data_IF_275349381668
#
_entry.id   IF_275349381668
#
_cell.length_a   1.000
_cell.length_b   1.000
_cell.length_c   1.000
_cell.angle_alpha   90.00
_cell.angle_beta   90.00
_cell.angle_gamma   90.00
#
_symmetry.space_group_name_H-M   'P 1'
#
loop_
_entity.id
_entity.type
_entity.pdbx_description
1 polymer ?
#
# COMPACT_ATOMS: atom_id res chain seq x y z
N UNK A 1 16.91 1.46 -12.15
CA UNK A 1 16.82 0.08 -11.60
C UNK A 1 17.34 -0.64 -10.38
N UNK A 2 18.09 0.45 -10.11
CA UNK A 2 19.54 -0.81 -9.24
C UNK A 2 18.57 -0.27 -7.98
N UNK A 3 18.24 0.89 -7.51
CA UNK A 3 16.86 1.40 -6.32
C UNK A 3 16.04 0.93 -6.25
N UNK A 4 15.27 0.02 -7.29
CA UNK A 4 13.63 -0.36 -7.42
C UNK A 4 14.14 -2.01 -6.78
N UNK A 5 14.75 -2.32 -7.23
CA UNK A 5 15.92 -3.77 -7.14
C UNK A 5 15.93 -3.98 -5.55
N UNK A 6 16.70 -2.98 -4.91
CA UNK A 6 16.84 -2.81 -3.49
C UNK A 6 15.49 -2.40 -2.84
N UNK A 7 14.52 -1.61 -2.83
CA UNK A 7 13.30 -1.24 -2.08
C UNK A 7 12.19 -2.20 -3.03
N UNK A 8 12.21 -2.99 -3.85
CA UNK A 8 11.85 -4.43 -4.14
C UNK A 8 12.14 -5.80 -2.55
N UNK A 9 13.50 -6.04 -2.44
CA UNK A 9 14.47 -6.84 -1.64
C UNK A 9 13.50 -6.38 0.09
N UNK A 10 13.49 -5.04 0.33
CA UNK A 10 13.16 -4.59 1.38
C UNK A 10 11.30 -4.99 2.03
N UNK A 11 10.56 -5.43 0.85
CA UNK A 11 9.27 -5.30 0.81
C UNK A 11 9.38 -7.58 0.75
N UNK A 12 9.88 -7.68 0.23
CA UNK A 12 9.76 -9.57 0.02
C UNK A 12 9.25 -10.00 1.01
N UNK A 13 9.89 -9.57 2.60
CA UNK A 13 9.23 -10.32 3.75
C UNK A 13 8.00 -10.16 4.11
N UNK A 14 7.30 -9.52 3.46
CA UNK A 14 5.86 -9.02 3.42
C UNK A 14 4.58 -9.89 3.01
N UNK A 15 5.23 -10.70 2.20
CA UNK A 15 4.38 -11.60 1.01
C UNK A 15 4.64 -13.47 0.86
N UNK A 16 3.69 -13.84 0.92
CA UNK A 16 3.76 -15.27 1.47
C UNK A 16 4.05 -15.64 -0.30
N UNK A 17 3.60 -14.89 -1.13
CA UNK A 17 3.46 -15.98 -2.74
C UNK A 17 4.80 -15.21 -3.47
N UNK A 18 5.01 -15.70 -4.41
CA UNK A 18 6.35 -15.45 -5.78
C UNK A 18 6.66 -14.01 -5.47
N UNK A 19 7.99 -13.63 -5.55
CA UNK A 19 8.45 -12.24 -5.16
C UNK A 19 9.35 -12.42 -6.71
N UNK A 20 8.88 -11.47 -7.66
CA UNK A 20 8.74 -11.32 -9.53
C UNK A 20 9.53 -10.07 -9.45
N UNK A 21 10.54 -9.89 -10.21
CA UNK A 21 11.31 -9.12 -11.13
C UNK A 21 11.16 -9.35 -12.39
N UNK A 22 10.55 -8.04 -13.14
CA UNK A 22 10.08 -7.91 -14.49
C UNK A 22 10.74 -6.82 -14.59
N UNK A 23 11.94 -6.92 -15.61
CA UNK A 23 12.73 -5.62 -16.15
C UNK A 23 12.98 -5.71 -17.52
N UNK A 24 12.73 -4.41 -18.05
CA UNK A 24 13.23 -4.31 -19.45
C UNK A 24 14.09 -3.24 -19.50
N UNK A 25 14.75 -2.68 -20.30
CA UNK A 25 15.82 -1.62 -20.78
C UNK A 25 15.70 -0.34 -20.06
N UNK A 26 16.86 0.21 -20.26
CA UNK A 26 17.61 1.74 -19.47
C UNK A 26 17.62 2.22 -21.08
N UNK A 27 16.89 3.18 -21.51
CA UNK A 27 16.97 4.25 -22.90
C UNK A 27 17.68 4.71 -22.55
N UNK A 28 18.26 5.83 -23.70
CA UNK A 28 18.67 6.84 -23.57
C UNK A 28 20.51 6.66 -23.35
N UNK A 29 20.97 5.73 -23.12
CA UNK A 29 22.27 5.19 -22.58
C UNK A 29 23.62 5.36 -23.42
N UNK A 30 23.25 5.59 -25.11
CA UNK A 30 24.17 5.26 -26.09
C UNK A 30 25.10 4.48 -25.67
N UNK A 31 26.72 4.53 -25.96
CA UNK A 31 27.50 3.96 -25.81
C UNK A 31 27.78 3.00 -24.60
N UNK A 32 27.39 3.32 -23.22
CA UNK A 32 26.98 3.08 -22.20
C UNK A 32 25.97 2.46 -21.65
N UNK A 33 25.39 1.84 -22.81
CA UNK A 33 24.16 1.15 -22.66
C UNK A 33 24.70 -0.49 -22.05
N UNK A 34 25.51 -1.07 -22.92
CA UNK A 34 25.53 -2.93 -22.32
C UNK A 34 26.41 -2.38 -20.79
N UNK A 35 27.12 -1.60 -20.50
CA UNK A 35 27.98 -1.05 -19.15
C UNK A 35 27.17 -1.25 -18.23
N UNK A 36 26.41 -0.42 -18.12
CA UNK A 36 25.06 0.37 -16.93
C UNK A 36 24.36 -0.96 -16.96
N UNK A 37 23.68 -2.00 -17.42
CA UNK A 37 22.94 -2.99 -17.76
C UNK A 37 23.64 -4.07 -17.36
N UNK A 38 24.77 -3.92 -17.54
CA UNK A 38 25.95 -5.13 -16.35
C UNK A 38 26.12 -4.96 -15.06
N UNK A 39 25.71 -3.91 -14.76
CA UNK A 39 25.51 -3.39 -13.49
C UNK A 39 24.90 -3.83 -12.59
N UNK A 40 23.56 -4.65 -13.40
CA UNK A 40 22.40 -5.21 -12.52
C UNK A 40 22.44 -6.22 -12.22
N UNK A 41 23.81 -6.95 -12.67
CA UNK A 41 23.85 -8.48 -12.58
C UNK A 41 23.96 -8.67 -10.98
N UNK A 42 25.03 -7.91 -10.46
CA UNK A 42 25.29 -8.37 -9.06
C UNK A 42 24.24 -7.71 -7.90
N UNK A 43 22.93 -6.82 -8.64
CA UNK A 43 21.43 -6.85 -7.47
C UNK A 43 20.76 -7.92 -7.93
N UNK A 44 20.92 -8.31 -9.03
CA UNK A 44 19.77 -9.24 -9.72
C UNK A 44 20.34 -10.75 -8.85
N UNK A 45 21.37 -10.99 -8.77
CA UNK A 45 22.12 -12.18 -8.03
C UNK A 45 21.57 -12.07 -6.60
N UNK A 46 21.56 -10.91 -5.76
CA UNK A 46 21.62 -10.90 -4.28
C UNK A 46 20.37 -10.02 -4.42
N UNK A 47 19.24 -10.28 -5.31
CA UNK A 47 17.78 -9.79 -4.66
C UNK A 47 16.95 -11.50 -4.24
N UNK A 48 15.78 -11.07 -3.87
CA UNK A 48 15.07 -11.79 -3.01
C UNK A 48 13.79 -12.44 -3.86
N UNK A 49 14.19 -11.91 -5.18
CA UNK A 49 13.16 -12.83 -6.15
C UNK A 49 13.19 -13.77 -6.17
N UNK A 50 12.53 -15.01 -6.54
CA UNK A 50 12.19 -16.18 -6.80
C UNK A 50 12.28 -16.10 -9.09
N UNK A 51 11.69 -15.08 -9.26
CA UNK A 51 11.93 -15.09 -10.69
C UNK A 51 12.76 -13.89 -11.40
N UNK A 52 13.33 -13.70 -12.07
CA UNK A 52 13.07 -12.85 -12.95
C UNK A 52 13.02 -12.69 -14.35
N UNK A 53 12.21 -12.02 -15.02
CA UNK A 53 11.87 -11.85 -16.20
C UNK A 53 12.24 -10.84 -16.96
N UNK A 54 13.41 -11.02 -18.05
CA UNK A 54 13.63 -9.57 -18.44
C UNK A 54 13.20 -9.73 -20.14
N UNK A 55 13.01 -8.24 -20.26
CA UNK A 55 13.01 -8.57 -22.05
C UNK A 55 13.74 -7.50 -22.76
N UNK A 56 13.50 -6.90 -23.55
CA UNK A 56 14.70 -6.10 -24.35
C UNK A 56 16.37 -6.83 -24.75
N UNK A 57 16.57 -6.51 -26.24
CA UNK A 57 17.73 -7.35 -25.98
C UNK A 57 19.01 -6.53 -25.62
N UNK A 58 18.85 -5.60 -24.56
CA UNK A 58 20.35 -5.22 -23.80
C UNK A 58 20.11 -5.71 -22.78
N UNK A 59 19.21 -6.88 -22.11
CA UNK A 59 19.62 -7.54 -21.19
C UNK A 59 19.70 -8.97 -21.30
N UNK A 60 19.94 -9.28 -22.63
CA UNK A 60 20.48 -10.52 -23.14
C UNK A 60 21.60 -10.75 -22.26
N UNK A 61 22.99 -10.28 -22.38
CA UNK A 61 23.98 -10.06 -21.69
C UNK A 61 23.93 -10.32 -19.77
N UNK A 62 22.92 -9.58 -19.78
CA UNK A 62 22.75 -10.00 -18.39
C UNK A 62 21.95 -11.08 -17.93
N UNK A 63 21.10 -11.57 -18.76
CA UNK A 63 20.52 -13.13 -18.56
C UNK A 63 21.83 -13.89 -18.55
N UNK A 64 22.39 -14.37 -19.48
CA UNK A 64 23.73 -14.91 -19.65
C UNK A 64 25.06 -14.91 -18.32
N UNK A 65 24.81 -13.88 -17.79
CA UNK A 65 25.88 -13.89 -16.56
C UNK A 65 25.51 -14.18 -15.40
N UNK A 66 24.18 -13.75 -14.86
CA UNK A 66 23.34 -13.58 -13.74
C UNK A 66 23.46 -15.82 -13.72
N UNK A 67 23.75 -16.18 -12.40
CA UNK A 67 24.13 -17.95 -12.63
C UNK A 67 23.34 -18.19 -11.38
N UNK A 68 22.72 -17.76 -10.47
CA UNK A 68 22.01 -18.51 -9.13
C UNK A 68 20.67 -17.68 -8.88
N UNK A 69 20.09 -17.78 -10.06
CA UNK A 69 18.58 -17.20 -9.91
C UNK A 69 17.79 -17.74 -11.53
N UNK A 70 16.32 -17.89 -10.68
CA UNK A 70 15.48 -18.41 -12.05
C UNK A 70 14.99 -16.86 -12.90
N UNK A 71 16.08 -17.03 -14.10
CA UNK A 71 16.05 -15.59 -14.75
C UNK A 71 15.52 -16.41 -16.37
N UNK A 72 14.79 -15.31 -16.70
CA UNK A 72 14.47 -15.73 -18.33
C UNK A 72 14.46 -14.62 -19.43
N UNK A 73 14.57 -14.84 -20.51
CA UNK A 73 14.97 -13.54 -21.38
C UNK A 73 13.33 -14.14 -21.96
N UNK A 74 12.46 -12.51 -22.59
CA UNK A 74 11.43 -12.85 -23.57
C UNK A 74 11.65 -12.20 -24.71
N UNK A 75 11.80 -12.80 -26.21
CA UNK A 75 11.95 -11.99 -26.86
C UNK A 75 10.20 -11.23 -27.45
N UNK A 76 8.99 -11.12 -26.98
CA UNK A 76 7.86 -10.52 -26.89
C UNK A 76 7.29 -10.25 -25.73
N UNK A 77 6.01 -9.24 -25.75
CA UNK A 77 5.56 -8.69 -24.35
C UNK A 77 4.10 -10.17 -24.36
N UNK A 78 3.70 -11.13 -24.96
CA UNK A 78 2.82 -11.51 -25.07
C UNK A 78 3.77 -12.84 -23.99
N UNK A 79 4.54 -13.63 -24.24
CA UNK A 79 5.29 -14.64 -23.46
C UNK A 79 5.66 -14.11 -22.19
N UNK A 80 6.04 -12.78 -21.76
CA UNK A 80 6.30 -12.42 -20.54
C UNK A 80 4.80 -12.33 -20.28
N UNK A 81 3.75 -12.03 -20.06
CA UNK A 81 2.70 -11.47 -19.99
C UNK A 81 2.35 -12.72 -19.61
N UNK A 82 2.30 -13.83 -20.51
CA UNK A 82 1.78 -15.71 -20.24
C UNK A 82 2.87 -15.86 -18.57
N UNK A 83 3.61 -15.64 -18.67
CA UNK A 83 4.53 -15.78 -17.49
C UNK A 83 4.05 -15.41 -16.44
N UNK A 84 4.04 -14.30 -16.30
CA UNK A 84 3.48 -13.12 -15.45
C UNK A 84 2.08 -13.27 -14.85
N UNK A 85 1.02 -14.04 -15.57
CA UNK A 85 -0.23 -14.55 -15.35
C UNK A 85 -0.02 -16.15 -14.44
N UNK A 86 0.72 -16.69 -14.93
CA UNK A 86 0.98 -17.53 -14.51
C UNK A 86 1.81 -17.69 -12.91
N UNK A 87 3.00 -16.86 -12.83
CA UNK A 87 3.53 -16.51 -11.33
C UNK A 87 2.79 -15.75 -10.93
N UNK A 88 2.05 -14.63 -10.79
CA UNK A 88 1.12 -13.95 -10.13
C UNK A 88 0.17 -14.40 -9.53
N UNK A 89 -0.16 -14.82 -8.20
CA UNK A 89 -0.81 -15.20 -7.34
C UNK A 89 -1.47 -14.16 -6.16
N UNK A 90 -2.07 -14.13 -5.53
CA UNK A 90 -2.85 -13.08 -4.12
C UNK A 90 -1.87 -12.52 -3.23
N UNK A 91 -0.61 -13.56 -3.04
CA UNK A 91 0.31 -12.86 -2.06
C UNK A 91 1.56 -12.69 -2.57
N UNK A 92 1.52 -12.57 -4.15
CA UNK A 92 2.79 -12.55 -4.82
C UNK A 92 3.09 -10.80 -4.78
N UNK A 93 4.74 -10.53 -4.66
CA UNK A 93 5.06 -9.17 -4.72
C UNK A 93 5.61 -9.14 -6.37
N UNK A 94 5.58 -8.26 -6.93
CA UNK A 94 5.93 -8.05 -8.52
C UNK A 94 6.58 -6.59 -8.81
N UNK A 95 8.14 -6.63 -8.65
CA UNK A 95 8.26 -5.58 -9.67
C UNK A 95 8.35 -5.26 -11.04
N UNK A 96 7.76 -4.39 -11.64
CA UNK A 96 7.77 -4.19 -12.84
C UNK A 96 8.52 -3.09 -13.65
N UNK A 97 10.11 -2.72 -13.71
CA UNK A 97 10.64 -1.65 -14.19
C UNK A 97 11.10 -1.44 -15.39
N UNK A 98 11.38 -0.58 -15.90
CA UNK A 98 11.97 -0.73 -17.38
C UNK A 98 11.63 1.42 -17.57
N UNK A 99 12.25 1.85 -18.68
CA UNK A 99 12.14 3.03 -19.38
C UNK A 99 10.85 2.98 -19.64
N UNK A 100 10.35 4.19 -19.71
CA UNK A 100 9.03 4.86 -20.37
C UNK A 100 9.16 4.26 -21.72
N UNK A 101 10.03 5.07 -22.20
CA UNK A 101 10.05 5.58 -23.80
C UNK A 101 10.82 4.33 -24.27
N UNK A 102 10.42 3.51 -25.39
CA UNK A 102 10.57 2.94 -26.27
C UNK A 102 10.39 1.22 -25.96
N UNK A 103 9.60 0.85 -24.68
CA UNK A 103 9.56 0.08 -24.19
C UNK A 103 8.07 -0.77 -24.33
N UNK A 104 7.65 -1.61 -24.36
CA UNK A 104 6.43 -2.45 -24.00
C UNK A 104 5.86 -2.30 -22.43
N UNK A 105 6.22 -1.40 -21.27
CA UNK A 105 6.85 -1.76 -20.30
C UNK A 105 5.12 -1.22 -19.72
N UNK A 106 5.46 0.23 -20.04
CA UNK A 106 3.85 1.18 -19.58
C UNK A 106 2.79 0.50 -20.17
N UNK A 107 2.72 -0.31 -20.96
CA UNK A 107 1.50 -1.31 -21.61
C UNK A 107 1.08 -2.04 -20.44
N UNK A 108 2.18 -2.76 -20.41
CA UNK A 108 1.73 -3.92 -19.40
C UNK A 108 1.84 -4.03 -18.33
N UNK A 109 2.10 -2.38 -17.61
CA UNK A 109 1.68 -2.19 -16.17
C UNK A 109 0.52 -1.59 -16.23
N UNK A 110 -0.01 -0.89 -17.26
CA UNK A 110 -1.57 -0.44 -17.19
C UNK A 110 -2.67 -1.45 -17.69
N UNK A 111 -2.09 -2.20 -18.15
CA UNK A 111 -3.12 -3.49 -18.26
C UNK A 111 -2.58 -4.93 -17.82
N UNK A 112 -1.82 -4.85 -16.58
CA UNK A 112 -1.32 -6.28 -15.74
C UNK A 112 -2.40 -6.25 -15.01
N UNK A 113 -3.49 -5.52 -14.54
CA UNK A 113 -4.62 -5.43 -13.27
C UNK A 113 -5.51 -6.39 -14.27
N UNK A 114 -5.97 -6.14 -15.37
CA UNK A 114 -6.99 -6.69 -16.31
C UNK A 114 -6.35 -8.01 -16.63
N UNK A 115 -4.88 -8.04 -17.14
CA UNK A 115 -4.39 -9.25 -17.54
C UNK A 115 -4.65 -10.34 -16.28
N UNK A 116 -4.70 -10.13 -14.99
CA UNK A 116 -4.70 -11.12 -13.88
C UNK A 116 -6.00 -11.45 -13.73
N UNK A 117 -6.57 -10.71 -13.76
CA UNK A 117 -8.12 -10.61 -14.12
C UNK A 117 -8.82 -12.06 -14.88
N UNK A 118 -8.37 -12.49 -16.08
CA UNK A 118 -8.90 -13.00 -16.95
C UNK A 118 -9.40 -14.42 -16.33
N UNK A 119 -8.84 -15.18 -15.35
CA UNK A 119 -8.81 -16.49 -14.51
C UNK A 119 -10.36 -16.21 -14.05
N UNK A 120 -11.61 -15.60 -14.04
CA UNK A 120 -12.99 -16.23 -13.57
C UNK A 120 -13.33 -14.93 -13.15
N UNK A 121 -13.82 -13.69 -13.50
CA UNK A 121 -15.21 -12.96 -13.06
C UNK A 121 -14.37 -11.53 -13.35
N UNK A 122 -14.97 -11.37 -14.71
CA UNK A 122 -15.55 -9.63 -15.05
C UNK A 122 -16.12 -9.01 -13.98
N UNK A 123 -15.29 -8.26 -12.78
CA UNK A 123 -15.28 -7.26 -12.21
C UNK A 123 -14.96 -5.68 -13.01
N UNK A 124 -16.34 -5.10 -13.43
CA UNK A 124 -15.70 -3.88 -14.41
C UNK A 124 -15.46 -2.89 -12.96
N UNK A 125 -14.94 -2.28 -12.38
CA UNK A 125 -14.14 -1.35 -11.42
C UNK A 125 -14.74 -0.52 -11.19
N UNK A 126 -15.14 -0.03 -12.43
CA UNK A 126 -15.77 1.52 -12.56
C UNK A 126 -16.87 1.04 -12.26
N UNK A 127 -17.75 0.61 -12.48
CA UNK A 127 -19.14 -0.09 -11.79
C UNK A 127 -19.05 -0.54 -10.83
N UNK A 128 -18.01 -0.94 -10.18
CA UNK A 128 -18.51 -1.24 -8.66
C UNK A 128 -17.82 -0.21 -8.02
N UNK A 129 -17.07 0.60 -8.07
CA UNK A 129 -16.64 1.94 -7.77
C UNK A 129 -17.93 2.96 -8.28
N UNK A 130 -18.49 3.19 -9.20
CA UNK A 130 -20.00 3.79 -8.94
C UNK A 130 -21.01 3.29 -8.53
N UNK A 131 -21.38 2.10 -8.44
CA UNK A 131 -22.37 1.52 -6.91
C UNK A 131 -21.58 1.61 -5.89
N UNK A 132 -20.49 1.92 -5.11
CA UNK A 132 -20.02 2.19 -4.12
C UNK A 132 -20.13 3.39 -3.77
N UNK A 133 -20.19 4.11 -4.87
CA UNK A 133 -20.34 5.50 -4.46
C UNK A 133 -22.05 5.67 -3.91
N UNK A 134 -23.21 4.78 -4.73
CA UNK A 134 -24.15 5.74 -3.97
C UNK A 134 -24.77 4.99 -3.24
N UNK A 135 -23.27 3.57 -2.62
CA UNK A 135 -24.35 3.49 -1.55
C UNK A 135 -23.82 3.85 0.35
N UNK A 136 -22.70 5.20 -0.35
CA UNK A 136 -22.49 5.23 0.84
C UNK A 136 -22.02 6.13 1.99
N UNK A 137 -22.78 6.71 1.85
CA UNK A 137 -23.07 7.39 3.22
C UNK A 137 -23.55 6.82 4.55
N UNK A 138 -22.22 6.69 5.27
CA UNK A 138 -22.00 6.29 6.95
C UNK A 138 -21.50 6.94 7.94
N UNK A 139 -22.31 7.35 8.96
CA UNK A 139 -21.36 7.95 10.11
C UNK A 139 -22.28 7.74 11.21
N UNK A 140 -21.32 8.11 12.56
CA UNK A 140 -21.46 8.59 13.98
C UNK A 140 -20.81 8.83 14.29
N UNK A 141 -21.75 10.24 14.92
CA UNK A 141 -21.36 11.66 15.40
C UNK A 141 -21.73 11.43 17.12
N UNK A 142 -20.27 11.76 18.14
CA UNK A 142 -20.18 11.44 19.23
C UNK A 142 -20.08 12.59 20.20
N UNK A 143 -20.39 13.48 20.95
CA UNK A 143 -20.30 14.27 21.93
C UNK A 143 -18.89 14.15 22.96
N UNK A 144 -18.06 14.79 22.72
CA UNK A 144 -16.77 14.39 23.11
C UNK A 144 -16.65 14.54 24.42
N UNK A 145 -17.50 15.36 25.16
CA UNK A 145 -17.68 15.77 26.27
C UNK A 145 -18.14 14.58 27.10
N UNK A 146 -18.88 13.87 27.06
CA UNK A 146 -19.99 12.39 27.55
C UNK A 146 -19.87 10.95 26.94
N UNK A 147 -18.91 11.56 25.65
CA UNK A 147 -18.62 10.22 24.64
C UNK A 147 -19.85 9.27 24.11
N UNK A 148 -21.05 9.83 24.52
CA UNK A 148 -22.04 9.39 23.70
C UNK A 148 -22.43 9.66 22.23
N UNK A 149 -23.23 8.94 21.73
CA UNK A 149 -23.43 8.78 20.27
C UNK A 149 -24.43 9.88 19.76
N UNK A 150 -24.36 10.86 19.24
CA UNK A 150 -25.72 12.09 18.96
C UNK A 150 -26.06 11.54 17.94
N UNK A 151 -25.88 11.20 17.29
CA UNK A 151 -26.34 10.78 16.12
C UNK A 151 -25.55 9.70 15.43
N UNK A 152 -26.27 8.76 14.12
CA UNK A 152 -25.84 7.44 13.70
C UNK A 152 -26.86 7.14 12.39
N UNK A 153 -25.45 7.17 11.19
CA UNK A 153 -26.42 6.92 9.93
C UNK A 153 -25.51 6.04 9.49
N UNK A 154 -26.46 4.85 8.91
CA UNK A 154 -25.90 3.55 8.18
C UNK A 154 -24.12 2.47 8.85
N UNK A 155 -24.65 2.72 10.60
CA UNK A 155 -23.18 2.63 10.70
C UNK A 155 -22.97 1.24 10.33
N UNK A 156 -24.00 0.20 10.59
CA UNK A 156 -23.54 -1.28 10.59
C UNK A 156 -23.56 -1.62 8.61
N UNK A 157 -23.44 -0.58 7.46
CA UNK A 157 -23.24 -0.95 6.49
C UNK A 157 -21.74 -1.33 6.20
N UNK A 158 -21.77 -2.65 5.84
CA UNK A 158 -19.94 -2.64 5.25
C UNK A 158 -20.12 -2.63 4.00
N UNK A 159 -18.51 -1.63 4.21
CA UNK A 159 -18.00 -1.53 3.24
C UNK A 159 -16.93 -1.24 3.05
N UNK A 160 -16.33 -0.94 1.45
CA UNK A 160 -14.62 -1.16 1.74
C UNK A 160 -14.10 -0.08 1.70
N UNK A 161 -12.62 -0.01 2.87
CA UNK A 161 -12.75 1.22 3.17
C UNK A 161 -11.08 0.97 3.06
N UNK A 162 -10.22 2.29 2.38
CA UNK A 162 -8.74 1.99 1.73
C UNK A 162 -8.37 2.64 3.25
N UNK A 163 -6.62 2.85 3.43
CA UNK A 163 -6.44 2.82 4.24
C UNK A 163 -6.38 2.11 5.96
N UNK A 164 -6.88 1.15 5.70
CA UNK A 164 -7.04 0.51 7.45
C UNK A 164 -5.32 0.06 7.41
N UNK A 165 -4.48 -0.48 6.79
CA UNK A 165 -3.30 -0.95 7.14
C UNK A 165 -2.42 0.40 7.70
N UNK A 166 -2.39 1.50 6.84
CA UNK A 166 -2.10 2.97 7.34
C UNK A 166 -2.22 2.79 8.89
N UNK A 167 -3.68 3.14 8.90
CA UNK A 167 -4.12 3.45 10.46
C UNK A 167 -3.54 2.17 11.53
N UNK A 168 -3.93 1.06 10.83
CA UNK A 168 -3.04 -0.23 11.95
C UNK A 168 -1.92 0.04 12.12
N UNK A 169 -1.27 0.39 11.14
CA UNK A 169 0.74 0.55 11.76
C UNK A 169 1.00 1.91 12.32
N UNK A 170 -0.27 2.57 12.13
CA UNK A 170 -0.03 4.06 13.48
C UNK A 170 -0.55 3.78 14.90
N UNK A 171 -1.84 2.78 14.97
CA UNK A 171 -2.34 2.57 16.36
C UNK A 171 -1.04 1.65 16.37
N UNK A 172 -0.71 1.11 16.14
CA UNK A 172 0.82 0.42 16.39
C UNK A 172 1.84 0.94 17.12
N UNK A 173 2.18 2.18 16.04
CA UNK A 173 3.66 2.85 16.52
C UNK A 173 3.52 3.61 17.89
N UNK A 174 2.28 4.12 17.89
CA UNK A 174 1.54 4.75 19.00
C UNK A 174 1.58 3.74 20.72
N UNK A 175 1.39 2.47 20.16
CA UNK A 175 1.15 1.60 21.68
C UNK A 175 2.35 1.15 21.93
N UNK A 176 3.46 1.03 21.13
CA UNK A 176 5.41 1.10 21.01
C UNK A 176 5.73 2.22 21.26
N UNK A 177 5.20 2.98 21.61
CA UNK A 177 5.89 4.77 21.70
C UNK A 177 6.74 5.08 20.56
N UNK A 178 7.19 5.06 19.55
CA UNK A 178 7.87 5.08 18.48
C UNK A 178 8.09 6.06 18.04
N UNK A 179 7.16 7.39 17.95
CA UNK A 179 7.28 8.32 17.63
C UNK A 179 8.51 9.31 17.92
N UNK A 180 9.25 9.24 18.90
CA UNK A 180 10.14 10.15 18.68
C UNK A 180 11.33 9.20 18.42
N UNK A 181 11.39 7.80 17.36
CA UNK A 181 12.67 7.17 17.30
C UNK A 181 12.73 7.53 16.03
N UNK A 182 14.45 8.01 16.08
CA UNK A 182 14.46 8.08 14.84
C UNK A 182 15.34 6.82 13.73
N UNK A 183 14.69 7.07 12.27
CA UNK A 183 15.34 5.46 11.67
C UNK A 183 15.46 6.16 10.35
N UNK A 184 16.75 5.38 9.77
CA UNK A 184 17.05 5.40 8.49
C UNK A 184 15.95 4.62 7.39
N UNK A 185 15.32 5.56 6.51
CA UNK A 185 15.05 5.14 5.42
C UNK A 185 15.55 3.91 4.58
N UNK A 186 15.34 2.63 4.56
CA UNK A 186 15.58 1.47 3.59
C UNK A 186 15.07 1.40 3.15
N UNK A 187 13.58 1.61 2.32
CA UNK A 187 12.68 1.62 1.16
C UNK A 187 13.28 2.60 0.39
N UNK A 188 13.53 2.37 -1.25
CA UNK A 188 13.84 3.43 -2.04
C UNK A 188 12.26 4.00 -2.51
N UNK A 189 12.24 5.43 -2.30
CA UNK A 189 11.14 6.02 -3.13
C UNK A 189 10.77 5.35 -4.23
N UNK A 190 9.43 4.94 -4.06
CA UNK A 190 8.85 4.86 -6.05
C UNK A 190 8.73 6.10 -6.56
N UNK A 191 7.69 5.73 -8.02
CA UNK A 191 7.51 7.35 -8.35
C UNK A 191 6.11 8.05 -7.69
N UNK A 192 6.13 7.39 -6.82
CA UNK A 192 5.33 8.13 -5.54
C UNK A 192 5.51 8.39 -4.30
N UNK A 193 7.19 8.19 -3.82
CA UNK A 193 7.64 9.09 -3.41
C UNK A 193 7.39 10.51 -2.83
N UNK A 194 7.66 10.75 -1.39
CA UNK A 194 7.38 12.46 -1.15
C UNK A 194 8.82 12.70 -1.60
N UNK A 195 8.98 13.90 -2.32
CA UNK A 195 10.05 14.68 -2.69
C UNK A 195 11.10 14.94 -1.67
N UNK A 196 12.34 14.04 -1.58
CA UNK A 196 13.98 14.55 -0.83
C UNK A 196 13.69 13.60 0.21
N UNK A 197 13.09 12.15 -0.13
CA UNK A 197 13.47 11.03 0.63
C UNK A 197 14.31 10.19 -0.24
N UNK A 198 15.32 9.59 0.11
CA UNK A 198 16.08 8.65 -0.26
C UNK A 198 17.10 7.98 0.94
N UNK A 199 17.23 7.04 0.37
CA UNK A 199 17.90 5.45 0.78
C UNK A 199 18.80 6.22 1.76
N UNK A 200 18.90 6.04 3.52
CA UNK A 200 19.70 6.51 4.39
C UNK A 200 19.76 7.90 5.14
N UNK A 201 18.38 8.66 4.23
CA UNK A 201 18.30 9.49 5.24
C UNK A 201 17.55 9.32 6.83
N UNK A 202 17.89 9.90 7.78
CA UNK A 202 17.39 9.92 9.12
C UNK A 202 16.35 10.58 9.40
N UNK A 203 15.22 10.23 9.69
CA UNK A 203 14.22 10.97 10.04
C UNK A 203 13.46 10.29 11.39
N UNK A 204 12.77 11.27 12.13
CA UNK A 204 11.74 10.93 13.34
C UNK A 204 10.41 10.07 12.51
N UNK A 205 10.34 9.09 13.49
CA UNK A 205 9.10 8.13 13.02
C UNK A 205 7.55 9.41 13.21
N UNK A 206 8.03 10.78 14.18
CA UNK A 206 7.24 11.15 14.42
C UNK A 206 6.28 11.88 12.88
N UNK A 207 7.37 12.47 11.87
CA UNK A 207 7.24 12.69 10.52
C UNK A 207 6.40 12.24 9.68
N UNK A 208 6.50 10.74 9.97
CA UNK A 208 5.85 9.49 9.12
C UNK A 208 4.34 9.36 9.61
N UNK A 209 4.28 9.39 11.19
CA UNK A 209 3.21 9.66 11.65
C UNK A 209 2.15 10.66 11.44
N UNK A 210 2.76 12.00 11.61
CA UNK A 210 1.91 13.10 11.37
C UNK A 210 1.67 13.08 9.82
N UNK A 211 2.28 12.45 8.52
CA UNK A 211 2.07 12.17 6.87
C UNK A 211 0.48 11.22 7.29
N UNK A 212 0.72 10.00 8.12
CA UNK A 212 -0.46 9.45 8.03
C UNK A 212 -1.88 9.80 8.21
N UNK A 213 -2.07 11.37 8.91
CA UNK A 213 -3.21 11.21 9.55
C UNK A 213 -4.39 12.06 8.32
N UNK A 214 -3.46 12.24 6.89
CA UNK A 214 -3.91 13.03 5.70
C UNK A 214 -3.46 12.17 4.30
N UNK A 215 -2.58 11.89 4.60
CA UNK A 215 -2.59 11.43 2.85
C UNK A 215 -0.94 11.16 3.11
N UNK A 216 -0.55 9.65 3.60
CA UNK A 216 0.04 8.87 3.97
C UNK A 216 0.64 8.47 2.24
N UNK A 217 2.17 8.66 1.65
CA UNK A 217 2.73 8.19 0.46
C UNK A 217 2.93 6.77 0.73
N UNK A 218 2.83 6.17 -0.20
CA UNK A 218 3.63 5.01 -0.08
C UNK A 218 4.89 4.34 0.40
N UNK A 219 5.90 5.16 0.04
CA UNK A 219 7.05 4.86 0.63
C UNK A 219 7.22 5.22 2.50
N UNK A 220 6.28 5.75 2.72
CA UNK A 220 5.95 6.16 4.41
C UNK A 220 5.35 5.18 5.24
N UNK A 221 4.74 4.32 4.38
CA UNK A 221 3.85 3.22 4.73
C UNK A 221 4.93 1.84 4.78
N UNK A 222 5.89 2.10 3.77
CA UNK A 222 6.67 0.61 3.85
C UNK A 222 7.71 1.14 4.97
N UNK A 223 8.44 2.33 4.77
CA UNK A 223 9.08 2.44 6.21
C UNK A 223 8.67 2.14 7.53
N UNK A 224 7.54 2.49 7.88
CA UNK A 224 6.72 2.24 9.03
C UNK A 224 6.71 0.66 9.31
N UNK A 225 6.35 0.00 8.26
CA UNK A 225 5.91 -1.43 8.35
C UNK A 225 7.27 -2.21 8.81
N UNK A 226 8.31 -1.64 8.08
CA UNK A 226 9.98 -2.72 8.07
C UNK A 226 10.19 -2.08 9.40
N UNK A 227 9.92 -0.49 10.11
CA UNK A 227 9.86 -1.05 11.58
C UNK A 227 9.64 -1.44 12.55
N UNK A 228 8.01 -1.85 12.51
CA UNK A 228 6.56 -2.17 13.36
C UNK A 228 7.15 -3.76 12.96
N UNK A 229 7.33 -4.58 12.02
CA UNK A 229 6.87 -5.86 12.02
C UNK A 229 8.25 -6.72 11.36
N UNK A 230 8.96 -7.81 11.73
CA UNK A 230 10.17 -8.67 11.51
C UNK A 230 9.09 -9.15 10.06
N UNK A 231 7.87 -9.31 9.61
CA UNK A 231 7.87 -10.29 8.87
C UNK A 231 6.60 -10.14 8.04
N UNK A 232 6.10 -11.06 7.44
CA UNK A 232 4.68 -10.41 6.96
C UNK A 232 4.18 -12.06 8.10
N UNK A 233 4.16 -12.66 8.68
CA UNK A 233 3.15 -13.44 9.70
C UNK A 233 3.58 -12.73 10.90
N UNK A 234 4.11 -11.92 11.42
CA UNK A 234 4.14 -11.50 12.54
C UNK A 234 3.17 -10.20 12.62
N UNK A 235 3.56 -9.63 11.15
CA UNK A 235 2.17 -8.30 10.45
C UNK A 235 1.15 -8.98 10.26
N UNK A 236 0.38 -10.40 9.94
CA UNK A 236 -0.66 -10.86 10.38
C UNK A 236 -1.19 -11.31 12.22
N UNK A 237 -0.42 -11.57 12.45
CA UNK A 237 -0.66 -12.17 13.89
C UNK A 237 -1.02 -11.03 14.55
N UNK A 238 -0.14 -9.85 14.43
CA UNK A 238 -0.80 -8.84 15.09
C UNK A 238 -1.94 -8.16 14.81
N UNK A 239 -2.18 -7.54 13.00
CA UNK A 239 -3.39 -7.34 12.91
C UNK A 239 -4.62 -8.61 13.06
N UNK A 240 -4.76 -9.64 13.37
CA UNK A 240 -5.52 -11.17 13.56
C UNK A 240 -5.60 -10.49 15.65
N UNK A 241 -4.74 -10.50 15.76
CA UNK A 241 -5.06 -10.31 17.56
C UNK A 241 -5.72 -8.78 17.54
N UNK A 242 -5.39 -7.47 16.77
CA UNK A 242 -6.19 -6.42 17.12
C UNK A 242 -7.60 -6.96 16.59
N UNK A 243 -8.14 -7.43 15.46
CA UNK A 243 -9.54 -7.67 15.19
C UNK A 243 -10.35 -8.53 16.49
N UNK A 244 -9.27 -9.75 17.24
CA UNK A 244 -9.74 -10.00 18.79
C UNK A 244 -9.98 -9.27 19.50
N UNK A 245 -9.20 -8.64 19.92
CA UNK A 245 -9.30 -7.85 21.24
C UNK A 245 -10.33 -6.57 20.87
N UNK A 246 -10.37 -5.93 19.91
CA UNK A 246 -11.31 -5.11 19.51
C UNK A 246 -13.15 -5.38 18.89
N UNK A 247 -12.91 -6.69 18.92
CA UNK A 247 -14.17 -6.72 18.40
C UNK A 247 -14.40 -6.87 17.37
N UNK A 248 -13.17 -6.48 16.13
CA UNK A 248 -14.28 -6.08 14.95
C UNK A 248 -15.18 -6.82 13.90
N UNK A 249 -16.18 -5.95 13.10
CA UNK A 249 -17.11 -7.29 12.93
C UNK A 249 -16.57 -8.10 11.70
N UNK A 250 -15.71 -7.23 10.85
CA UNK A 250 -14.66 -7.90 9.59
C UNK A 250 -13.75 -8.38 9.28
N UNK A 251 -13.37 -8.82 8.37
CA UNK A 251 -11.57 -8.87 7.87
C UNK A 251 -11.11 -7.95 7.01
N UNK A 252 -10.22 -7.75 8.10
CA UNK A 252 -9.27 -6.59 7.42
C UNK A 252 -8.25 -7.43 6.83
N UNK A 253 -8.39 -6.88 5.46
CA UNK A 253 -7.14 -7.16 4.08
C UNK A 253 -5.37 -6.52 4.86
N UNK A 254 -5.12 -7.65 4.47
CA UNK A 254 -3.45 -7.57 4.87
C UNK A 254 -2.36 -7.05 3.75
N UNK A 255 -3.07 -6.60 2.50
CA UNK A 255 -2.24 -5.84 2.13
C UNK A 255 -1.46 -4.84 2.32
N UNK A 256 0.36 -4.99 2.36
CA UNK A 256 0.90 -3.86 3.14
C UNK A 256 0.44 -2.56 2.99
N UNK A 257 -0.10 -1.65 1.76
CA UNK A 257 -0.57 -0.48 1.99
C UNK A 257 -1.90 -0.05 2.23
N UNK A 258 -2.68 -1.11 2.77
CA UNK A 258 -4.19 -0.91 2.79
C UNK A 258 -4.78 -0.49 1.43
N UNK A 259 -4.53 -0.29 0.24
CA UNK A 259 -4.65 -0.25 -0.87
C UNK A 259 -6.00 -0.87 -1.11
N UNK A 260 -7.02 -0.99 -1.90
CA UNK A 260 -8.12 -1.85 -2.37
C UNK A 260 -7.32 -2.81 -3.36
N UNK A 261 -7.36 -3.88 -3.35
CA UNK A 261 -7.42 -5.06 -4.39
C UNK A 261 -8.73 -5.70 -4.50
N UNK A 262 -9.13 -6.07 -5.76
CA UNK A 262 -10.14 -6.28 -6.08
C UNK A 262 -10.45 -8.18 -5.86
N UNK A 263 -9.21 -8.83 -5.06
CA UNK A 263 -9.19 -10.14 -4.65
C UNK A 263 -9.46 -9.96 -3.35
N UNK A 264 -8.62 -8.86 -2.55
CA UNK A 264 -9.00 -8.69 -0.86
C UNK A 264 -9.99 -7.58 -0.99
N UNK A 265 -11.02 -8.49 -0.50
CA UNK A 265 -12.74 -7.17 -0.07
C UNK A 265 -12.04 -7.30 1.37
N UNK A 266 -11.26 -5.73 1.55
CA UNK A 266 -11.21 -5.40 2.50
C UNK A 266 -13.07 -4.79 3.03
N UNK A 267 -13.78 -5.37 4.05
CA UNK A 267 -14.94 -4.44 4.10
C UNK A 267 -15.03 -3.81 5.88
N UNK A 268 -15.38 -3.08 6.24
CA UNK A 268 -15.49 -2.32 7.67
C UNK A 268 -16.62 -1.77 7.42
N UNK A 269 -17.18 -1.16 8.81
CA UNK A 269 -18.28 -0.79 9.16
C UNK A 269 -17.63 0.54 9.80
N UNK A 270 -18.53 1.61 10.22
CA UNK A 270 -18.41 2.57 10.69
C UNK A 270 -18.50 2.38 12.20
N UNK A 271 -19.23 1.19 12.84
CA UNK A 271 -19.19 0.55 13.86
C UNK A 271 -17.33 -0.06 14.19
N UNK A 272 -17.08 -0.47 13.30
CA UNK A 272 -15.62 -1.12 13.63
C UNK A 272 -14.98 -0.08 13.89
N UNK A 273 -14.98 1.08 13.13
CA UNK A 273 -13.88 2.43 13.22
C UNK A 273 -14.28 2.86 14.60
N UNK A 274 -15.64 3.11 14.96
CA UNK A 274 -16.22 3.53 16.51
C UNK A 274 -15.22 2.27 17.27
N UNK A 275 -15.35 1.19 17.23
CA UNK A 275 -14.71 0.50 18.41
C UNK A 275 -13.02 0.61 18.53
N UNK A 276 -12.24 1.17 17.24
CA UNK A 276 -11.32 1.42 17.23
C UNK A 276 -11.02 2.96 18.28
N UNK A 277 -11.65 4.01 18.07
CA UNK A 277 -11.71 5.08 18.44
C UNK A 277 -12.19 4.94 19.98
N UNK A 278 -12.89 4.21 20.20
CA UNK A 278 -13.20 3.81 21.59
C UNK A 278 -12.08 3.48 22.77
N UNK A 279 -11.02 2.46 21.81
CA UNK A 279 -9.88 2.40 22.47
C UNK A 279 -8.95 3.11 22.66
N UNK A 280 -8.46 3.87 21.21
CA UNK A 280 -7.33 4.67 21.19
C UNK A 280 -7.73 6.34 21.38
N UNK A 281 -9.58 6.75 21.43
CA UNK A 281 -9.70 8.33 21.73
C UNK A 281 -8.40 8.94 20.77
N UNK A 282 -8.04 9.80 21.86
CA UNK A 282 -7.29 10.81 21.91
C UNK A 282 -6.21 10.47 21.25
N UNK A 283 -5.36 9.50 21.16
CA UNK A 283 -4.11 9.47 20.60
C UNK A 283 -4.67 8.80 18.93
N UNK A 284 -5.85 8.73 18.68
CA UNK A 284 -6.37 8.59 17.08
C UNK A 284 -5.71 10.27 16.43
N UNK A 285 -6.06 11.30 17.16
CA UNK A 285 -5.89 12.72 17.21
C UNK A 285 -4.52 13.48 17.69
N UNK A 286 -3.54 12.88 18.04
CA UNK A 286 -2.04 12.94 18.49
C UNK A 286 -1.33 14.31 17.88
N UNK A 287 -1.28 13.74 16.21
CA UNK A 287 -0.87 14.59 15.25
C UNK A 287 -1.75 15.46 14.62
N UNK A 288 -3.16 15.45 14.46
CA UNK A 288 -3.86 16.12 13.46
C UNK A 288 -5.54 15.86 14.16
N UNK A 289 -6.70 16.88 13.77
CA UNK A 289 -7.42 16.90 14.50
C UNK A 289 -8.50 15.94 13.53
N UNK A 290 -7.80 15.64 12.19
CA UNK A 290 -8.44 14.53 11.27
C UNK A 290 -7.38 13.28 11.27
N UNK A 291 -8.29 12.19 11.01
CA UNK A 291 -7.23 11.00 10.22
C UNK A 291 -7.74 10.67 9.06
N UNK A 292 -7.77 11.05 7.94
CA UNK A 292 -8.11 10.42 6.89
C UNK A 292 -7.78 9.38 6.18
N UNK A 293 -8.65 8.15 5.91
CA UNK A 293 -8.22 6.58 5.42
C UNK A 293 -8.82 6.85 3.65
N UNK A 294 -7.51 6.42 3.17
CA UNK A 294 -7.99 6.58 1.95
C UNK A 294 -7.32 7.49 0.75
N UNK A 295 -6.98 7.79 -0.30
CA UNK A 295 -6.76 8.82 -1.33
C UNK A 295 -8.35 9.11 -1.92
N UNK A 296 -8.63 7.92 -2.75
CA UNK A 296 -9.79 7.77 -3.44
C UNK A 296 -10.85 7.57 -2.41
N UNK A 297 -11.58 6.63 -1.53
CA UNK A 297 -12.48 6.68 -0.49
C UNK A 297 -12.14 7.18 0.56
N UNK A 298 -13.06 8.54 0.69
CA UNK A 298 -12.83 9.55 1.82
C UNK A 298 -13.47 8.74 3.09
N UNK A 299 -12.87 7.80 4.27
CA UNK A 299 -13.15 7.44 5.19
C UNK A 299 -12.39 8.00 6.59
N UNK A 300 -12.72 7.92 8.02
CA UNK A 300 -11.90 8.53 8.99
C UNK A 300 -12.87 9.08 10.05
N UNK A 301 -11.54 9.58 10.81
CA UNK A 301 -12.29 10.53 12.46
C UNK A 301 -12.12 11.83 12.00
N UNK A 302 -12.81 12.88 12.35
CA UNK A 302 -12.79 14.53 12.71
C UNK A 302 -13.36 14.79 13.60
N UNK A 303 -12.27 15.55 14.29
CA UNK A 303 -12.36 15.86 15.86
C UNK A 303 -12.56 17.43 15.75
N UNK A 304 -14.08 18.11 16.33
CA UNK A 304 -14.01 19.43 16.84
C UNK A 304 -14.01 19.67 17.78
N UNK A 305 -14.32 20.52 18.56
CA UNK A 305 -14.61 20.80 19.76
C UNK A 305 -15.46 20.09 20.45
N UNK A 306 -16.34 20.64 20.20
CA UNK A 306 -17.97 19.41 20.92
C UNK A 306 -18.08 17.86 20.46
N UNK A 307 -17.66 17.56 19.50
CA UNK A 307 -18.48 16.32 18.43
C UNK A 307 -17.15 16.21 18.00
N UNK A 308 -17.10 14.63 17.78
CA UNK A 308 -15.84 13.92 17.00
C UNK A 308 -17.15 12.95 15.60
N UNK A 309 -16.55 12.95 14.44
CA UNK A 309 -17.24 12.40 13.34
C UNK A 309 -16.39 11.20 13.19
N UNK A 310 -16.78 9.66 12.62
CA UNK A 310 -16.28 9.01 12.53
C UNK A 310 -17.20 8.53 11.01
N UNK A 311 -17.10 8.27 10.02
CA UNK A 311 -16.94 8.46 8.80
C UNK A 311 -16.88 7.62 7.68
N UNK A 312 -17.74 7.30 6.65
CA UNK A 312 -17.50 6.67 5.21
C UNK A 312 -18.10 7.52 4.60
N UNK A 313 -17.54 8.25 3.68
CA UNK A 313 -17.63 8.88 2.78
C UNK A 313 -17.38 9.03 1.36
N UNK A 314 -18.19 8.71 0.46
CA UNK A 314 -16.63 9.08 -0.77
C UNK A 314 -16.51 10.33 -1.23
N UNK A 315 -17.49 11.68 -0.77
CA UNK A 315 -17.66 12.89 -1.21
C UNK A 315 -17.66 13.95 -0.78
N UNK A 316 -18.38 13.34 0.64
CA UNK A 316 -18.76 15.17 1.62
C UNK A 316 -17.77 14.90 2.46
N UNK A 317 -16.33 14.61 2.31
CA UNK A 317 -15.05 15.27 3.53
C UNK A 317 -15.66 16.85 3.91
N UNK A 318 -15.34 17.54 2.83
CA UNK A 318 -15.85 19.33 2.94
C UNK A 318 -17.09 19.72 3.51
N UNK A 319 -17.51 19.10 3.19
CA UNK A 319 -18.66 19.34 3.56
C UNK A 319 -19.18 18.79 5.42
N UNK A 320 -18.35 17.69 5.51
CA UNK A 320 -17.98 17.14 7.37
C UNK A 320 -17.54 18.00 7.93
N UNK A 321 -16.11 18.51 7.09
CA UNK A 321 -15.64 19.21 7.68
C UNK A 321 -16.20 20.54 8.29
N UNK A 322 -16.85 21.27 7.41
CA UNK A 322 -17.99 22.51 7.50
C UNK A 322 -18.45 22.64 8.29
N UNK A 323 -19.65 21.33 8.73
CA UNK A 323 -20.36 20.99 10.03
C UNK A 323 -19.52 20.75 11.51
N UNK A 324 -18.51 21.00 11.81
CA UNK A 324 -17.60 20.44 12.72
C UNK A 324 -17.18 22.13 12.80
N UNK A 325 -17.39 22.23 14.34
CA UNK A 325 -16.72 23.67 15.06
C UNK A 325 -15.40 22.99 15.60
N UNK A 326 -14.24 23.53 14.34
CA UNK A 326 -13.14 23.63 14.96
C UNK A 326 -11.82 24.25 16.12
#
# INVERSE_FOLDING_TARGET
MINAIRAFNSQTKFYSGHKIIAIGKISDLGRKSNETHLKLVEELENSNADYILCKDNELRQVVNKVRNKNITWYPNKELLINDLKYLCNEDSLTLLKSSVTGTDFPEIAKNLPNILRDNNIEFDFDDLFEKLSEVGKSYIKINNKTGEIVEEYNSGLSQTIEGMGPLIYYLKSIDEKLENRIINLKSWPTNNAKKGYFEGLEIRTYTLLENMTESPYPSEIYELANELFKNHVDRKQYINNLIKELKLSTSIATNLTGRFRSKDRQSYTVKDLFEIYKHYKYDLFKFSNSFVLGLKYKSGFIRGKEETIIFTSYNDLEYLKSTIDF
#
